data_IF_582983914121
#
_entry.id   IF_582983914121
#
_cell.length_a   1.000
_cell.length_b   1.000
_cell.length_c   1.000
_cell.angle_alpha   90.00
_cell.angle_beta   90.00
_cell.angle_gamma   90.00
#
_symmetry.space_group_name_H-M   'P 1'
#
loop_
_entity.id
_entity.type
_entity.pdbx_description
1 polymer ?
#
# COMPACT_ATOMS: atom_id res chain seq x y z
N UNK A 1 10.04 2.81 -19.92
CA UNK A 1 10.17 3.95 -18.99
C UNK A 1 10.69 3.48 -17.50
N UNK A 2 12.19 4.36 -17.15
CA UNK A 2 12.50 3.93 -15.71
C UNK A 2 11.49 4.08 -14.94
N UNK A 3 11.36 3.26 -13.81
CA UNK A 3 10.73 3.16 -12.63
C UNK A 3 11.53 4.47 -11.90
N UNK A 4 10.65 4.95 -10.59
CA UNK A 4 11.16 5.89 -9.98
C UNK A 4 12.27 5.30 -8.66
N UNK A 5 12.11 4.13 -8.39
CA UNK A 5 13.35 3.48 -7.58
C UNK A 5 14.63 3.07 -8.19
N UNK A 6 14.46 2.66 -9.83
CA UNK A 6 15.83 2.95 -10.34
C UNK A 6 16.71 4.19 -10.65
N UNK A 7 15.55 5.39 -10.63
CA UNK A 7 16.20 6.92 -10.25
C UNK A 7 16.40 7.15 -9.02
N UNK A 8 16.79 6.15 -8.04
CA UNK A 8 17.17 6.68 -6.84
C UNK A 8 16.56 7.74 -5.96
N UNK A 9 15.18 7.60 -6.35
CA UNK A 9 14.17 8.18 -5.32
C UNK A 9 13.96 7.04 -4.46
N UNK A 10 13.37 7.60 -3.30
CA UNK A 10 13.49 6.88 -2.08
C UNK A 10 12.13 7.14 -1.59
N UNK A 11 10.95 5.76 -1.75
CA UNK A 11 9.67 5.83 -1.17
C UNK A 11 9.84 4.44 -0.08
N UNK A 12 8.60 4.95 0.53
CA UNK A 12 8.17 3.90 1.62
C UNK A 12 6.34 4.00 1.31
N UNK A 13 5.67 2.88 1.17
CA UNK A 13 4.45 2.63 0.95
C UNK A 13 3.84 1.68 2.27
N UNK A 14 2.84 2.66 2.27
CA UNK A 14 2.10 1.59 3.91
C UNK A 14 0.75 1.14 3.34
N UNK A 15 0.36 -0.07 3.31
CA UNK A 15 -0.98 -0.42 2.72
C UNK A 15 -1.90 -1.09 3.77
N UNK A 16 -2.80 -0.26 3.89
CA UNK A 16 -4.02 -0.46 5.31
C UNK A 16 -4.92 -1.51 5.13
N UNK A 17 -5.43 -2.27 5.97
CA UNK A 17 -6.73 -2.85 5.32
C UNK A 17 -6.58 -4.40 5.19
N UNK A 18 -7.73 -5.39 5.31
CA UNK A 18 -7.72 -6.76 5.25
C UNK A 18 -8.51 -6.92 4.00
N UNK A 19 -8.18 -7.78 3.10
CA UNK A 19 -9.23 -8.23 1.79
C UNK A 19 -8.44 -9.83 1.46
N UNK A 20 -9.71 -10.11 0.62
CA UNK A 20 -9.52 -11.83 0.19
C UNK A 20 -8.14 -11.77 -0.83
N UNK A 21 -7.41 -10.62 -1.35
CA UNK A 21 -6.53 -10.39 -2.35
C UNK A 21 -4.99 -10.04 -1.08
N UNK A 22 -4.82 -9.68 0.16
CA UNK A 22 -3.69 -9.87 0.58
C UNK A 22 -2.62 -10.30 0.33
N UNK A 23 -2.42 -11.61 0.61
CA UNK A 23 -1.67 -12.55 0.30
C UNK A 23 -1.14 -12.15 -0.95
N UNK A 24 -1.83 -11.96 -2.62
CA UNK A 24 -2.00 -12.39 -3.52
C UNK A 24 -0.77 -11.02 -3.75
N UNK A 25 -1.28 -10.08 -3.26
CA UNK A 25 -0.49 -8.52 -3.29
C UNK A 25 0.79 -8.53 -2.36
N UNK A 26 0.76 -9.22 -1.70
CA UNK A 26 2.08 -9.43 -0.91
C UNK A 26 3.05 -10.13 -1.36
N UNK A 27 2.58 -11.01 -2.34
CA UNK A 27 3.41 -12.24 -3.24
C UNK A 27 3.40 -11.65 -4.24
N UNK A 28 2.85 -10.69 -5.03
CA UNK A 28 3.49 -9.94 -5.58
C UNK A 28 4.35 -8.65 -5.78
N UNK A 29 4.28 -8.36 -4.65
CA UNK A 29 5.14 -7.38 -4.40
C UNK A 29 6.57 -7.49 -4.36
N UNK A 30 6.41 -9.00 -3.55
CA UNK A 30 7.91 -9.56 -3.56
C UNK A 30 8.52 -10.08 -4.58
N UNK A 31 7.36 -10.83 -5.35
CA UNK A 31 7.98 -11.09 -7.04
C UNK A 31 8.35 -9.81 -7.88
N UNK A 32 8.03 -8.57 -7.67
CA UNK A 32 8.94 -7.05 -8.00
C UNK A 32 10.05 -6.89 -7.71
N UNK A 33 10.71 -7.62 -6.55
CA UNK A 33 11.47 -7.11 -5.25
C UNK A 33 11.40 -5.17 -4.72
N UNK A 34 10.10 -5.43 -4.68
CA UNK A 34 9.39 -4.30 -3.93
C UNK A 34 9.44 -4.38 -2.16
N UNK A 35 9.56 -5.21 -1.69
CA UNK A 35 9.01 -5.59 -0.26
C UNK A 35 9.84 -5.35 0.69
N UNK A 36 10.95 -4.92 0.15
CA UNK A 36 11.71 -3.13 0.91
C UNK A 36 10.91 -1.90 1.74
N UNK A 37 10.00 -1.73 0.10
CA UNK A 37 9.45 -0.52 -0.15
C UNK A 37 8.29 -0.45 0.23
N UNK A 38 7.63 -1.63 0.69
CA UNK A 38 6.12 -1.41 0.80
C UNK A 38 5.95 -2.47 2.50
N UNK A 39 4.95 -1.91 3.40
CA UNK A 39 4.69 -2.30 4.71
C UNK A 39 3.49 -2.51 4.61
N UNK A 40 2.60 -3.77 5.03
CA UNK A 40 1.55 -4.08 5.31
C UNK A 40 1.09 -4.22 6.89
N UNK A 41 -0.02 -3.24 6.69
CA UNK A 41 0.05 -2.65 8.32
C UNK A 41 -1.05 -3.44 8.86
N UNK A 42 -1.67 -3.90 8.19
CA UNK A 42 -3.30 -4.61 8.60
C UNK A 42 -4.44 -3.31 8.80
N UNK A 43 -5.34 -4.02 9.80
CA UNK A 43 -6.26 -2.76 9.93
C UNK A 43 -5.77 -1.59 10.84
N UNK A 44 -6.08 -0.85 10.66
CA UNK A 44 -5.64 0.78 11.71
C UNK A 44 -6.88 1.09 11.93
N UNK A 45 -7.45 1.32 13.41
CA UNK A 45 -8.26 1.53 14.60
C UNK A 45 -8.55 3.45 13.70
N UNK A 46 -9.62 3.84 13.75
CA UNK A 46 -9.66 5.10 13.11
C UNK A 46 -9.23 6.53 13.70
N UNK A 47 -8.69 5.98 15.18
CA UNK A 47 -8.50 7.52 16.15
C UNK A 47 -7.13 7.40 15.64
N UNK A 48 -6.47 6.65 14.64
CA UNK A 48 -5.08 6.46 14.37
C UNK A 48 -5.14 6.87 13.01
N UNK A 49 -5.71 6.78 12.18
CA UNK A 49 -5.87 7.18 10.61
C UNK A 49 -5.71 8.55 10.43
N UNK A 50 -6.11 9.46 10.88
CA UNK A 50 -5.63 10.62 11.00
C UNK A 50 -4.38 10.72 11.22
N UNK A 51 -3.15 10.31 11.86
CA UNK A 51 -1.58 10.15 12.08
C UNK A 51 -0.98 9.88 10.87
N UNK A 52 -2.00 8.83 10.36
CA UNK A 52 -1.18 8.40 9.72
C UNK A 52 -1.54 8.95 7.77
N UNK A 53 -2.16 9.71 7.67
CA UNK A 53 -2.93 11.31 6.54
C UNK A 53 -1.77 12.02 7.31
N UNK A 54 -1.42 12.59 8.44
CA UNK A 54 -0.42 13.79 8.65
C UNK A 54 0.96 13.49 8.26
N UNK A 55 1.30 12.31 8.30
CA UNK A 55 2.47 11.28 8.57
C UNK A 55 2.84 11.43 6.58
N UNK A 56 2.23 10.93 6.00
CA UNK A 56 2.51 10.84 4.43
C UNK A 56 2.27 11.79 3.58
N UNK A 57 3.31 11.48 3.04
CA UNK A 57 3.47 12.56 1.56
C UNK A 57 2.31 12.64 0.68
N UNK A 58 1.73 11.59 0.00
CA UNK A 58 0.21 11.00 -0.63
C UNK A 58 -0.24 10.02 0.15
N UNK A 59 -1.64 10.15 -0.22
CA UNK A 59 -2.34 9.44 0.35
C UNK A 59 -3.24 8.68 -0.64
N UNK A 60 -3.70 7.68 -0.93
CA UNK A 60 -4.33 7.14 -1.99
C UNK A 60 -5.16 6.03 -1.34
N UNK A 61 -6.50 6.40 -1.65
CA UNK A 61 -7.87 5.55 -1.36
C UNK A 61 -7.99 4.94 -2.90
N UNK A 62 -8.04 3.48 -2.66
CA UNK A 62 -8.77 2.94 -3.16
C UNK A 62 -10.09 2.41 -3.10
N UNK A 63 -10.75 2.66 -4.04
CA UNK A 63 -12.42 1.93 -4.33
C UNK A 63 -12.80 0.88 -4.72
N UNK A 64 -12.76 -0.32 -4.21
CA UNK A 64 -13.11 -1.38 -5.16
C UNK A 64 -14.79 -1.43 -4.85
N UNK A 65 -15.83 -0.72 -6.12
CA UNK A 65 -17.34 -1.65 -6.14
C UNK A 65 -17.34 -3.38 -6.61
N UNK A 66 -17.84 -4.48 -5.99
CA UNK A 66 -17.85 -5.13 -5.93
C UNK A 66 -19.33 -5.29 -6.86
N UNK A 67 -19.43 -4.75 -7.86
CA UNK A 67 -20.84 -4.90 -8.76
C UNK A 67 -20.76 -6.30 -8.84
N UNK A 68 -21.77 -6.73 -7.95
CA UNK A 68 -22.90 -7.81 -7.67
C UNK A 68 -23.78 -8.03 -8.50
N UNK A 69 -23.70 -9.03 -9.25
CA UNK A 69 -24.98 -9.32 -10.78
C UNK A 69 -24.97 -8.86 -11.79
#
# INVERSE_FOLDING_TARGET
MPDLISQGFKFQFEIYGEGAYSTLLEEKVQSLGLGEYVKFKGLIEYSQISKSFDDADFFYRLWYNIVRG
#
